data_IF_946383573964
#
_entry.id   IF_946383573964
#
_cell.length_a   1.000
_cell.length_b   1.000
_cell.length_c   1.000
_cell.angle_alpha   90.00
_cell.angle_beta   90.00
_cell.angle_gamma   90.00
#
_symmetry.space_group_name_H-M   'P 1'
#
loop_
_entity.id
_entity.type
_entity.pdbx_description
1 polymer ?
#
# COMPACT_ATOMS: atom_id res chain seq x y z
N UNK A 1 -16.86 -14.58 -5.21
CA UNK A 1 -16.33 -14.52 -3.25
C UNK A 1 -17.56 -14.73 -2.74
N UNK A 2 -16.83 -15.55 -1.58
CA UNK A 2 -17.92 -16.40 -0.31
C UNK A 2 -17.43 -15.47 0.99
N UNK A 3 -17.88 -15.34 2.01
CA UNK A 3 -17.29 -15.01 3.35
C UNK A 3 -17.93 -16.37 3.94
N UNK A 4 -16.28 -16.56 4.49
CA UNK A 4 -16.33 -17.67 5.23
C UNK A 4 -16.63 -17.78 6.81
N UNK A 5 -16.49 -16.48 7.38
CA UNK A 5 -16.22 -16.13 8.89
C UNK A 5 -16.42 -14.38 9.18
N UNK A 6 -17.29 -14.04 9.69
CA UNK A 6 -17.36 -12.25 10.20
C UNK A 6 -17.14 -12.50 11.40
N UNK A 7 -16.66 -11.44 11.96
CA UNK A 7 -16.35 -11.15 13.45
C UNK A 7 -16.94 -9.55 13.22
N UNK A 8 -17.62 -9.01 13.77
CA UNK A 8 -17.86 -7.78 13.96
C UNK A 8 -18.31 -7.71 15.18
N UNK A 9 -16.84 -6.42 15.55
CA UNK A 9 -17.14 -6.27 17.19
C UNK A 9 -17.45 -4.66 17.16
N UNK A 10 -18.15 -4.14 18.04
CA UNK A 10 -18.71 -2.92 18.36
C UNK A 10 -17.43 -2.08 18.97
N UNK A 11 -16.96 -0.65 18.95
CA UNK A 11 -16.19 0.09 19.53
C UNK A 11 -16.63 1.02 19.58
N UNK A 12 -17.40 1.75 20.62
CA UNK A 12 -18.00 2.48 21.20
C UNK A 12 -17.08 3.82 21.41
N UNK A 13 -15.71 3.90 21.82
CA UNK A 13 -14.84 4.38 21.64
C UNK A 13 -14.27 5.24 20.92
N UNK A 14 -14.46 4.87 19.70
CA UNK A 14 -13.98 5.38 18.30
C UNK A 14 -15.46 5.24 17.38
N UNK A 15 -16.39 5.53 18.17
CA UNK A 15 -17.76 5.36 16.71
C UNK A 15 -17.70 4.50 15.62
N UNK A 16 -17.29 3.30 15.81
CA UNK A 16 -17.11 2.58 15.02
C UNK A 16 -16.44 0.91 14.99
N UNK A 17 -17.51 -0.05 14.24
CA UNK A 17 -16.95 -1.29 14.08
C UNK A 17 -16.06 -1.73 13.72
N UNK A 18 -15.32 -2.50 14.19
CA UNK A 18 -14.31 -3.36 13.93
C UNK A 18 -14.82 -4.68 13.32
N UNK A 19 -14.00 -4.98 11.90
CA UNK A 19 -14.26 -6.28 11.08
C UNK A 19 -13.50 -7.08 10.46
N UNK A 20 -13.80 -8.25 10.91
CA UNK A 20 -12.25 -9.09 10.79
C UNK A 20 -13.44 -10.20 9.70
N UNK A 21 -12.92 -10.66 8.55
CA UNK A 21 -13.44 -11.43 7.85
C UNK A 21 -12.38 -12.88 7.09
N UNK A 22 -13.13 -13.85 6.92
CA UNK A 22 -12.52 -14.78 6.21
C UNK A 22 -12.75 -15.14 4.77
N UNK A 23 -12.27 -14.60 3.60
CA UNK A 23 -13.15 -15.07 2.41
C UNK A 23 -12.01 -15.71 1.64
N UNK A 24 -13.07 -16.21 0.91
CA UNK A 24 -12.68 -17.23 -0.61
C UNK A 24 -13.53 -16.66 -1.44
N UNK A 25 -11.70 -17.40 -2.75
CA UNK A 25 -12.01 -16.85 -4.22
C UNK A 25 -11.74 -17.60 -4.79
N UNK A 26 -12.20 -17.68 -6.32
CA UNK A 26 -11.74 -18.43 -7.44
C UNK A 26 -10.99 -17.62 -8.23
N UNK A 27 -9.91 -17.75 -8.85
CA UNK A 27 -9.02 -17.16 -9.87
C UNK A 27 -8.30 -16.13 -9.23
N UNK A 28 -8.79 -15.12 -9.95
CA UNK A 28 -7.50 -14.05 -9.92
C UNK A 28 -8.01 -13.04 -8.42
N UNK A 29 -6.69 -12.51 -7.84
CA UNK A 29 -6.73 -12.00 -6.40
C UNK A 29 -8.45 -10.73 -6.66
N UNK A 30 -8.80 -10.67 -5.71
CA UNK A 30 -9.72 -9.38 -5.84
C UNK A 30 -8.77 -8.34 -5.94
N UNK A 31 -9.89 -7.04 -6.40
CA UNK A 31 -9.42 -5.51 -5.59
C UNK A 31 -9.66 -5.45 -4.61
N UNK A 32 -9.57 -4.47 -4.19
CA UNK A 32 -9.96 -4.25 -2.61
C UNK A 32 -11.18 -3.27 -2.67
N UNK A 33 -11.62 -3.09 -4.23
CA UNK A 33 -12.88 -2.51 -4.06
C UNK A 33 -13.82 -3.53 -3.70
N UNK A 34 -13.91 -4.54 -5.06
CA UNK A 34 -14.33 -5.79 -4.70
C UNK A 34 -14.47 -6.53 -3.53
N UNK A 35 -13.68 -6.54 -2.39
CA UNK A 35 -13.41 -6.60 -1.10
C UNK A 35 -13.91 -5.93 -0.21
N UNK A 36 -14.37 -4.52 -0.64
CA UNK A 36 -15.15 -3.50 0.54
C UNK A 36 -16.64 -3.58 0.15
N UNK A 37 -17.22 -4.11 -1.58
CA UNK A 37 -18.30 -3.83 -1.73
C UNK A 37 -18.82 -5.09 -1.08
N UNK A 38 -18.38 -6.32 -1.10
CA UNK A 38 -18.94 -7.58 -0.27
C UNK A 38 -19.20 -7.36 0.92
N UNK A 39 -17.71 -6.18 1.46
CA UNK A 39 -17.85 -6.52 3.27
C UNK A 39 -18.94 -5.69 3.61
N UNK A 40 -19.36 -4.86 3.00
CA UNK A 40 -20.58 -3.38 2.85
C UNK A 40 -22.26 -4.36 2.63
N UNK A 41 -22.08 -5.39 2.05
CA UNK A 41 -22.93 -6.31 1.58
C UNK A 41 -23.27 -7.08 3.39
N UNK A 42 -22.14 -7.83 3.70
CA UNK A 42 -21.86 -8.91 4.34
C UNK A 42 -22.48 -8.26 5.85
N UNK A 43 -21.80 -7.11 6.00
CA UNK A 43 -22.24 -6.45 7.54
C UNK A 43 -23.07 -5.49 7.66
N UNK A 44 -24.06 -5.19 6.21
CA UNK A 44 -24.67 -4.35 6.46
C UNK A 44 -24.53 -2.98 6.30
N UNK A 45 -23.43 -2.27 7.17
CA UNK A 45 -23.09 -0.98 7.08
C UNK A 45 -22.58 -0.41 6.19
N UNK A 46 -23.13 0.81 5.73
CA UNK A 46 -23.03 1.80 4.69
C UNK A 46 -21.65 2.20 4.42
N UNK A 47 -20.86 2.26 4.78
CA UNK A 47 -19.60 3.22 5.29
C UNK A 47 -18.41 2.30 5.56
N UNK A 48 -17.34 1.02 4.99
CA UNK A 48 -16.87 0.33 5.54
C UNK A 48 -15.42 0.47 4.72
N UNK A 49 -14.46 1.39 5.75
CA UNK A 49 -13.12 1.25 5.03
C UNK A 49 -12.32 -0.59 5.19
N UNK A 50 -11.12 -0.66 4.59
CA UNK A 50 -10.34 -1.82 4.05
C UNK A 50 -9.34 -0.94 4.46
N UNK A 51 -8.87 -1.96 5.74
CA UNK A 51 -7.56 -1.32 6.12
C UNK A 51 -6.61 -2.90 5.46
N UNK A 52 -6.42 -3.68 6.03
CA UNK A 52 -5.61 -4.88 5.41
C UNK A 52 -6.13 -5.62 4.58
N UNK A 53 -5.33 -6.73 3.99
CA UNK A 53 -5.85 -7.84 2.96
C UNK A 53 -4.61 -8.52 3.04
N UNK A 54 -4.92 -9.51 3.93
CA UNK A 54 -3.72 -10.74 3.82
C UNK A 54 -3.94 -11.74 3.35
N UNK A 55 -2.90 -12.33 2.16
CA UNK A 55 -2.95 -13.62 1.64
C UNK A 55 -2.63 -14.74 2.44
N UNK A 56 -2.88 -15.55 2.60
CA UNK A 56 -2.33 -17.29 3.03
C UNK A 56 -1.84 -17.46 1.72
N UNK A 57 -0.46 -17.87 1.82
CA UNK A 57 0.43 -18.65 0.77
C UNK A 57 -0.75 -20.15 0.33
N UNK A 58 -0.54 -20.19 -0.72
CA UNK A 58 -1.36 -21.78 -1.65
C UNK A 58 -2.46 -21.94 -1.36
N UNK A 59 -3.35 -20.88 -0.38
CA UNK A 59 -4.52 -21.18 0.20
C UNK A 59 -5.41 -19.99 -0.99
N UNK A 60 -7.01 -20.84 -1.52
CA UNK A 60 -7.74 -18.98 -1.95
C UNK A 60 -8.55 -18.64 -0.88
N UNK A 61 -7.61 -18.02 0.08
CA UNK A 61 -8.58 -17.37 1.52
C UNK A 61 -7.54 -16.02 1.65
N UNK A 62 -8.56 -15.13 2.27
CA UNK A 62 -7.88 -13.83 2.60
C UNK A 62 -8.40 -13.51 3.74
N UNK A 63 -7.71 -13.39 4.63
CA UNK A 63 -7.64 -12.60 5.94
C UNK A 63 -7.97 -11.22 6.04
N UNK A 64 -9.41 -10.60 5.97
CA UNK A 64 -9.58 -8.95 5.73
C UNK A 64 -9.59 -8.60 7.06
N UNK A 65 -9.28 -7.31 7.49
CA UNK A 65 -9.42 -6.34 8.56
C UNK A 65 -10.50 -4.88 7.85
N UNK A 66 -11.44 -4.71 8.42
CA UNK A 66 -11.98 -3.32 7.95
C UNK A 66 -12.38 -2.58 9.14
N UNK A 67 -12.51 -1.66 8.86
CA UNK A 67 -13.80 -0.53 10.05
C UNK A 67 -15.30 -0.48 9.19
N UNK A 68 -15.94 -0.22 9.75
CA UNK A 68 -17.19 0.26 9.32
C UNK A 68 -17.78 1.46 10.19
N UNK A 69 -18.10 2.35 9.74
CA UNK A 69 -18.60 3.40 10.25
C UNK A 69 -20.34 4.01 9.52
N UNK A 70 -20.85 4.37 10.60
CA UNK A 70 -22.38 5.28 10.60
C UNK A 70 -22.47 6.49 9.49
N UNK A 71 -21.27 6.83 9.38
CA UNK A 71 -21.32 8.37 8.31
C UNK A 71 -20.04 8.31 8.07
N UNK A 72 -20.08 9.11 6.24
CA UNK A 72 -18.71 9.80 5.48
C UNK A 72 -18.04 10.66 6.60
N UNK A 73 -18.95 11.61 7.01
CA UNK A 73 -17.71 12.38 7.74
C UNK A 73 -16.87 11.88 8.88
N UNK A 74 -17.63 10.74 9.74
CA UNK A 74 -17.03 10.17 10.96
C UNK A 74 -15.83 9.87 10.37
N UNK A 75 -15.91 8.76 9.28
CA UNK A 75 -14.79 7.99 8.55
C UNK A 75 -13.71 8.88 8.25
N UNK A 76 -14.02 10.22 7.26
CA UNK A 76 -12.79 11.26 7.13
C UNK A 76 -12.52 12.04 7.94
N UNK A 77 -12.79 11.85 9.52
CA UNK A 77 -12.16 12.73 10.59
C UNK A 77 -11.71 11.58 11.26
N UNK A 78 -11.64 10.62 11.21
CA UNK A 78 -11.02 9.21 12.13
C UNK A 78 -9.74 8.72 11.11
N UNK A 79 -9.97 9.05 9.86
CA UNK A 79 -8.95 7.98 9.28
C UNK A 79 -8.03 9.07 8.75
N UNK A 80 -7.10 8.82 8.28
CA UNK A 80 -5.72 9.50 7.72
C UNK A 80 -6.24 9.78 6.22
N UNK A 81 -5.51 10.39 5.77
CA UNK A 81 -6.02 10.94 4.24
C UNK A 81 -5.11 9.65 3.38
N UNK A 82 -4.31 9.04 3.49
CA UNK A 82 -3.76 7.89 3.01
C UNK A 82 -4.42 6.85 2.99
N UNK A 83 -5.15 6.42 3.54
CA UNK A 83 -6.44 5.18 3.37
C UNK A 83 -7.29 5.49 3.17
N UNK A 84 -8.12 6.63 3.19
CA UNK A 84 -8.98 7.31 2.51
C UNK A 84 -9.02 6.91 0.71
N UNK A 85 -7.63 7.70 0.20
CA UNK A 85 -7.26 7.70 -0.96
C UNK A 85 -7.03 6.34 -1.41
N UNK A 86 -6.12 5.67 -0.65
CA UNK A 86 -6.13 3.44 -1.23
C UNK A 86 -7.62 3.03 -1.01
N UNK A 87 -8.38 3.45 -0.37
CA UNK A 87 -9.62 2.80 -1.18
C UNK A 87 -10.61 3.76 -1.79
N UNK A 88 -9.57 5.00 -2.10
CA UNK A 88 -10.85 5.64 -3.56
C UNK A 88 -11.52 5.83 -2.91
N UNK A 89 -11.86 6.67 -1.60
CA UNK A 89 -12.75 7.41 -1.37
C UNK A 89 -12.32 9.11 -0.74
N UNK A 90 -11.35 9.37 -1.10
CA UNK A 90 -10.98 10.87 -0.89
C UNK A 90 -11.13 11.57 -2.06
N UNK A 91 -12.17 11.99 -2.48
CA UNK A 91 -12.57 13.34 -2.09
C UNK A 91 -11.79 14.09 -2.87
N UNK A 92 -12.10 14.94 -4.00
CA UNK A 92 -11.88 16.02 -4.97
C UNK A 92 -11.60 16.76 -4.70
N UNK A 93 -11.47 17.72 -3.03
CA UNK A 93 -11.46 18.88 -2.67
C UNK A 93 -9.91 19.08 -1.94
N UNK A 94 -8.87 18.11 -2.80
CA UNK A 94 -7.27 18.82 -2.38
C UNK A 94 -6.74 19.32 -3.46
N UNK A 95 -7.10 20.26 -4.80
CA UNK A 95 -6.46 20.58 -5.23
C UNK A 95 -7.03 22.42 -5.32
N UNK A 96 -7.55 22.99 -4.54
CA UNK A 96 -8.45 24.51 -4.16
C UNK A 96 -7.93 24.95 -3.26
N UNK A 97 -6.29 24.79 -2.42
CA UNK A 97 -6.51 25.43 -1.15
C UNK A 97 -4.09 25.85 -0.96
N UNK A 98 -4.15 25.79 -2.46
CA UNK A 98 -2.49 26.27 -1.81
C UNK A 98 -2.02 26.92 -3.38
N UNK A 99 -2.52 28.63 -3.66
CA UNK A 99 -1.85 29.10 -3.71
C UNK A 99 -1.85 29.97 -3.12
N UNK A 100 -0.17 30.64 -2.68
CA UNK A 100 -0.44 32.38 -1.99
C UNK A 100 0.06 32.65 -3.25
N UNK A 101 -0.93 33.81 -3.56
CA UNK A 101 -0.77 34.98 -4.20
C UNK A 101 -0.12 35.62 -3.81
N UNK A 102 0.67 36.11 -4.97
CA UNK A 102 1.91 36.95 -4.58
C UNK A 102 1.68 38.58 -4.51
N UNK A 103 3.08 38.78 -3.45
CA UNK A 103 3.24 40.01 -3.45
C UNK A 103 3.99 40.43 -3.65
N UNK A 104 4.59 40.90 -4.86
CA UNK A 104 5.58 41.10 -5.93
C UNK A 104 5.53 42.66 -6.69
N UNK A 105 5.61 43.76 -6.13
CA UNK A 105 6.05 45.42 -6.41
C UNK A 105 6.42 46.07 -5.64
N UNK A 106 7.90 46.77 -5.22
CA UNK A 106 8.29 47.48 -6.43
C UNK A 106 9.66 47.63 -5.73
N UNK A 107 10.43 47.57 -6.93
CA UNK A 107 11.84 48.34 -7.12
C UNK A 107 13.14 48.22 -6.32
N UNK A 108 14.57 48.55 -6.59
CA UNK A 108 15.37 48.02 -7.85
C UNK A 108 16.71 48.58 -6.77
N UNK A 109 17.66 48.49 -8.17
CA UNK A 109 19.28 48.52 -7.73
C UNK A 109 20.17 47.08 -8.25
N UNK A 110 20.50 46.47 -9.12
CA UNK A 110 21.90 46.51 -9.92
C UNK A 110 22.84 46.17 -9.34
N UNK A 111 23.27 44.77 -9.58
CA UNK A 111 24.44 44.92 -10.82
C UNK A 111 24.34 43.04 -12.05
N UNK A 112 24.35 43.45 -12.95
CA UNK A 112 25.41 42.47 -13.91
C UNK A 112 26.77 43.24 -14.24
N UNK A 113 28.21 42.59 -14.26
CA UNK A 113 28.02 41.79 -15.31
C UNK A 113 29.24 40.90 -15.44
N UNK A 114 28.98 39.69 -16.04
CA UNK A 114 30.06 39.47 -17.24
C UNK A 114 30.78 37.92 -16.39
N UNK A 115 31.46 37.55 -17.18
CA UNK A 115 31.45 36.75 -18.13
C UNK A 115 31.93 34.90 -18.48
N UNK A 116 31.73 34.51 -19.35
CA UNK A 116 32.69 33.17 -20.37
C UNK A 116 33.51 32.36 -19.27
N UNK A 117 33.73 31.14 -19.52
CA UNK A 117 33.43 30.37 -20.86
C UNK A 117 33.75 28.91 -20.55
N UNK A 118 33.33 28.15 -21.49
CA UNK A 118 34.29 26.71 -21.95
C UNK A 118 34.85 25.94 -20.69
N UNK A 119 35.27 24.75 -20.95
CA UNK A 119 34.57 23.65 -21.98
C UNK A 119 35.32 22.30 -20.75
N UNK A 120 34.22 20.90 -21.72
CA UNK A 120 35.45 19.89 -21.49
C UNK A 120 35.33 19.42 -20.10
N UNK A 121 35.38 17.98 -19.79
CA UNK A 121 35.10 16.58 -20.62
C UNK A 121 34.73 15.71 -20.20
N UNK A 122 33.90 14.62 -21.41
CA UNK A 122 33.06 13.12 -21.05
C UNK A 122 34.85 12.78 -22.12
N UNK A 123 35.48 11.12 -21.65
CA UNK A 123 34.51 10.19 -20.64
C UNK A 123 35.30 9.51 -20.23
N UNK A 124 34.46 7.87 -20.05
CA UNK A 124 34.96 6.38 -19.70
C UNK A 124 35.96 6.08 -18.62
N UNK A 125 36.62 4.55 -18.62
CA UNK A 125 36.00 3.97 -17.52
C UNK A 125 37.02 3.16 -17.11
N UNK A 126 37.09 2.36 -15.93
CA UNK A 126 37.06 1.10 -15.00
C UNK A 126 36.42 0.24 -14.58
N UNK A 127 36.49 -1.08 -15.13
CA UNK A 127 37.16 -1.83 -15.32
C UNK A 127 36.67 -3.30 -14.22
N UNK A 128 35.65 -3.89 -14.11
CA UNK A 128 35.35 -5.49 -13.94
C UNK A 128 36.59 -6.08 -14.70
N UNK A 129 37.31 -7.32 -14.25
CA UNK A 129 36.71 -8.91 -13.97
C UNK A 129 37.25 -8.78 -12.20
N UNK A 130 36.71 -9.58 -11.64
CA UNK A 130 36.44 -11.38 -11.93
C UNK A 130 37.77 -11.91 -11.43
N UNK A 131 37.25 -13.22 -11.14
CA UNK A 131 36.69 -14.32 -10.17
C UNK A 131 37.88 -14.57 -8.92
N UNK A 132 37.23 -15.67 -7.91
CA UNK A 132 37.87 -16.59 -6.98
C UNK A 132 36.63 -17.44 -6.82
N UNK A 133 36.31 -18.48 -7.33
CA UNK A 133 35.87 -19.81 -6.88
C UNK A 133 36.89 -20.76 -5.86
N UNK A 134 36.11 -21.33 -4.61
CA UNK A 134 36.34 -22.78 -4.59
C UNK A 134 35.39 -23.36 -4.36
N UNK A 135 35.42 -24.82 -5.17
CA UNK A 135 34.77 -25.86 -5.31
C UNK A 135 35.81 -25.97 -3.42
N UNK A 136 35.00 -27.50 -3.01
CA UNK A 136 34.33 -28.50 -3.09
C UNK A 136 34.41 -29.98 -2.41
N UNK A 137 33.70 -30.72 -1.82
CA UNK A 137 33.94 -32.11 -1.50
C UNK A 137 32.15 -32.03 -0.71
N UNK A 138 31.43 -33.03 -1.21
CA UNK A 138 31.35 -34.24 -1.70
C UNK A 138 31.83 -34.95 -0.60
N UNK A 139 30.41 -36.07 0.24
CA UNK A 139 30.52 -37.70 0.85
C UNK A 139 29.07 -37.63 1.21
N UNK A 140 28.16 -38.60 0.27
CA UNK A 140 27.31 -39.57 0.53
C UNK A 140 27.94 -40.32 1.19
N UNK A 141 28.08 -41.58 2.08
CA UNK A 141 27.54 -42.79 1.46
C UNK A 141 26.16 -42.72 2.20
N UNK A 142 25.43 -44.31 1.51
CA UNK A 142 24.51 -44.94 2.10
C UNK A 142 24.49 -45.95 3.33
N UNK A 143 23.37 -46.28 3.69
CA UNK A 143 22.91 -47.60 4.05
C UNK A 143 21.60 -47.48 4.47
N UNK A 144 21.11 -49.24 3.58
CA UNK A 144 19.67 -49.43 4.08
C UNK A 144 18.81 -49.66 5.64
N UNK A 145 18.51 -49.73 5.75
CA UNK A 145 17.69 -51.03 6.87
C UNK A 145 16.29 -50.65 6.76
N UNK A 146 15.75 -52.17 6.44
CA UNK A 146 14.30 -52.41 6.51
C UNK A 146 14.14 -52.88 8.03
N UNK A 147 13.13 -52.45 8.34
CA UNK A 147 11.93 -53.55 9.20
C UNK A 147 10.74 -53.15 9.11
N UNK A 148 10.50 -54.44 8.50
CA UNK A 148 9.55 -55.46 9.17
C UNK A 148 8.01 -55.33 9.63
#
# INVERSE_FOLDING_TARGET
MNTQSIDVKDNALYGRKDIKAILSFTGVFPKRKDVREHLIKESKEKHVLVISIEKQYGQPYLAVQGRAYPDLKAMRIAEPMHMLKRNGIALEDAKSEKKPAESKEEKAADQKPAEEKKADSKPAPEAKPAPEAKKADEAKPETESKNE
#
